data_IF_510995624889
#
_entry.id   IF_510995624889
#
_cell.length_a   1.000
_cell.length_b   1.000
_cell.length_c   1.000
_cell.angle_alpha   90.00
_cell.angle_beta   90.00
_cell.angle_gamma   90.00
#
_symmetry.space_group_name_H-M   'P 1'
#
loop_
_entity.id
_entity.type
_entity.pdbx_description
1 polymer ?
#
# COMPACT_ATOMS: atom_id res chain seq x y z
N UNK A 1 -2.72 10.48 -13.53
CA UNK A 1 -1.17 10.77 -14.56
C UNK A 1 -0.85 9.17 -15.47
N UNK A 2 -0.85 9.08 -16.48
CA UNK A 2 0.47 7.99 -16.52
C UNK A 2 1.36 8.89 -17.50
N UNK A 3 2.75 7.90 -17.29
CA UNK A 3 4.25 7.70 -17.47
C UNK A 3 4.94 6.75 -17.98
N UNK A 4 5.91 6.90 -19.29
CA UNK A 4 6.56 5.59 -19.71
C UNK A 4 7.99 5.92 -19.27
N UNK A 5 8.37 4.94 -18.83
CA UNK A 5 9.68 4.83 -17.80
C UNK A 5 10.48 3.56 -18.96
N UNK A 6 11.64 3.06 -18.09
CA UNK A 6 12.67 2.61 -18.42
C UNK A 6 12.61 1.66 -17.25
N UNK A 7 12.18 0.43 -17.50
CA UNK A 7 12.21 -0.85 -16.42
C UNK A 7 12.83 -2.16 -16.88
N UNK A 8 14.25 -1.96 -16.00
CA UNK A 8 14.89 -3.80 -16.73
C UNK A 8 14.89 -3.08 -18.12
N UNK A 9 15.62 -2.46 -18.87
CA UNK A 9 15.65 -2.13 -20.16
C UNK A 9 14.56 -1.99 -21.37
N UNK A 10 13.33 -2.48 -20.54
CA UNK A 10 12.18 -2.44 -21.39
C UNK A 10 11.45 -1.35 -21.24
N UNK A 11 10.77 -0.70 -22.25
CA UNK A 11 9.66 0.17 -21.96
C UNK A 11 8.24 -0.32 -21.16
N UNK A 12 7.53 0.22 -19.81
CA UNK A 12 6.87 0.30 -19.48
C UNK A 12 5.93 1.29 -19.08
N UNK A 13 4.76 1.05 -19.18
CA UNK A 13 4.02 2.19 -18.83
C UNK A 13 3.41 2.40 -17.17
N UNK A 14 3.62 3.42 -16.69
CA UNK A 14 2.89 3.55 -15.23
C UNK A 14 1.70 4.48 -14.99
N UNK A 15 0.33 4.00 -14.45
CA UNK A 15 -0.39 4.84 -13.99
C UNK A 15 -0.61 5.08 -12.39
N UNK A 16 -0.66 5.98 -12.49
CA UNK A 16 -1.34 6.89 -10.86
C UNK A 16 -2.22 7.82 -10.70
N UNK A 17 -3.11 8.20 -9.89
CA UNK A 17 -3.88 8.45 -10.14
C UNK A 17 -3.69 10.00 -8.30
N UNK A 18 -2.47 10.02 -8.23
CA UNK A 18 -1.77 11.71 -8.30
C UNK A 18 -2.11 11.83 -6.47
N UNK A 19 -2.85 11.20 -5.90
CA UNK A 19 -3.04 11.73 -4.52
C UNK A 19 -1.76 11.14 -3.53
N UNK A 20 -1.06 11.27 -3.93
CA UNK A 20 0.36 10.75 -3.21
C UNK A 20 0.15 11.67 -1.73
N UNK A 21 -0.72 12.65 -1.16
CA UNK A 21 -0.67 12.81 0.45
C UNK A 21 -1.96 11.34 0.67
N UNK A 22 -2.52 10.87 0.17
CA UNK A 22 -2.99 9.28 0.45
C UNK A 22 -1.92 8.00 0.10
N UNK A 23 -1.18 7.97 0.19
CA UNK A 23 0.25 7.27 -0.54
C UNK A 23 0.81 6.84 0.54
N UNK A 24 0.61 5.77 1.02
CA UNK A 24 0.97 5.50 2.56
C UNK A 24 2.09 4.12 2.27
N UNK A 25 2.06 3.55 1.18
CA UNK A 25 2.86 2.45 0.76
C UNK A 25 2.68 0.89 1.14
N UNK A 26 2.46 0.38 0.34
CA UNK A 26 2.28 -0.88 0.02
C UNK A 26 2.35 -2.27 1.87
N UNK A 27 3.95 -1.23 2.29
CA UNK A 27 4.13 -1.81 3.77
C UNK A 27 3.82 -1.20 4.65
N UNK A 28 3.45 -0.09 4.51
CA UNK A 28 2.38 0.98 5.54
C UNK A 28 1.18 1.28 5.72
N UNK A 29 0.65 1.23 4.58
CA UNK A 29 -1.15 1.67 4.66
C UNK A 29 -1.65 0.88 5.62
N UNK A 30 -2.73 0.95 6.53
CA UNK A 30 -3.06 0.19 7.48
C UNK A 30 -3.67 -0.91 6.90
N UNK A 31 -4.03 -1.47 7.63
CA UNK A 31 -4.87 -3.00 7.00
C UNK A 31 -5.66 -3.60 8.47
N UNK A 32 -6.38 -4.31 7.98
CA UNK A 32 -7.37 -5.22 9.03
C UNK A 32 -7.36 -6.43 8.29
N UNK A 33 -7.28 -7.29 9.39
CA UNK A 33 -7.09 -8.72 9.40
C UNK A 33 -8.89 -8.98 9.64
N UNK A 34 -9.30 -9.84 8.69
CA UNK A 34 -10.55 -10.18 9.07
C UNK A 34 -10.99 -11.29 10.45
N UNK A 35 -9.76 -12.02 10.55
CA UNK A 35 -9.79 -13.23 11.34
C UNK A 35 -9.90 -12.54 12.65
N UNK A 36 -8.85 -11.70 13.34
CA UNK A 36 -9.03 -10.64 14.25
C UNK A 36 -9.40 -9.20 14.67
N UNK A 37 -10.80 -9.85 15.46
CA UNK A 37 -11.41 -8.74 15.44
C UNK A 37 -10.94 -7.23 15.87
N UNK A 38 -11.38 -6.19 15.40
CA UNK A 38 -10.99 -4.66 15.08
C UNK A 38 -10.62 -4.21 16.34
N UNK A 39 -10.50 -4.75 17.17
CA UNK A 39 -9.74 -4.23 18.92
C UNK A 39 -8.87 -4.74 18.71
N UNK A 40 -7.98 -5.35 18.39
CA UNK A 40 -6.46 -5.95 18.41
C UNK A 40 -5.19 -4.72 18.11
N UNK A 41 -5.48 -3.85 19.03
CA UNK A 41 -4.16 -2.84 19.55
C UNK A 41 -3.25 -3.32 19.87
N UNK A 42 -2.36 -3.44 18.88
CA UNK A 42 -1.01 -3.24 19.13
C UNK A 42 -0.74 -2.63 19.74
N UNK A 43 0.13 -2.57 20.95
CA UNK A 43 0.56 -1.92 22.21
C UNK A 43 2.03 -1.41 21.04
N UNK A 44 2.78 -0.28 21.47
CA UNK A 44 4.05 -0.01 21.10
C UNK A 44 5.22 -1.04 21.78
N UNK A 45 4.94 -2.02 22.60
CA UNK A 45 5.74 -3.00 23.20
C UNK A 45 5.67 -4.69 22.73
N UNK A 46 5.16 -4.77 21.57
CA UNK A 46 4.58 -6.03 21.24
C UNK A 46 3.99 -6.95 22.07
N UNK A 47 3.25 -6.19 22.90
CA UNK A 47 2.67 -7.28 23.89
C UNK A 47 1.10 -7.10 23.21
N UNK A 48 0.26 -8.13 23.08
CA UNK A 48 -1.14 -8.33 22.86
C UNK A 48 -2.25 -8.47 24.05
N UNK A 49 -2.55 -7.55 24.85
CA UNK A 49 -3.48 -7.92 25.96
C UNK A 49 -5.20 -7.87 25.89
N UNK A 50 -5.53 -8.97 25.99
CA UNK A 50 -7.09 -9.15 25.62
C UNK A 50 -7.73 -8.63 27.26
N UNK A 51 -8.66 -8.02 27.07
CA UNK A 51 -9.28 -7.12 28.02
C UNK A 51 -9.95 -8.62 29.29
N UNK A 52 -10.59 -9.70 28.47
CA UNK A 52 -10.78 -11.23 29.49
C UNK A 52 -9.82 -12.21 30.03
N UNK A 53 -8.89 -11.50 29.67
CA UNK A 53 -7.35 -12.80 29.71
C UNK A 53 -7.40 -14.33 29.08
N UNK A 54 -8.49 -14.34 28.02
CA UNK A 54 -8.64 -15.43 27.42
C UNK A 54 -7.85 -15.08 26.18
N UNK A 55 -6.81 -15.60 25.52
CA UNK A 55 -6.18 -15.74 24.28
C UNK A 55 -6.83 -17.14 23.42
N UNK A 56 -7.94 -16.52 22.84
CA UNK A 56 -8.59 -16.83 21.38
C UNK A 56 -7.59 -17.71 20.41
N UNK A 57 -6.55 -16.76 20.21
CA UNK A 57 -5.93 -17.60 19.32
C UNK A 57 -4.53 -18.85 19.50
N UNK A 58 -4.59 -19.17 20.75
CA UNK A 58 -4.08 -20.62 20.21
C UNK A 58 -4.17 -21.72 19.82
N UNK A 59 -4.92 -21.58 18.80
CA UNK A 59 -5.99 -22.49 17.91
C UNK A 59 -5.74 -21.64 16.18
N UNK A 60 -6.09 -20.80 16.66
CA UNK A 60 -6.41 -19.93 15.20
C UNK A 60 -5.02 -19.62 14.48
N UNK A 61 -4.79 -20.47 13.32
CA UNK A 61 -4.37 -19.56 12.05
C UNK A 61 -4.51 -18.14 11.64
N UNK A 62 -3.49 -17.35 11.59
CA UNK A 62 -3.81 -15.94 10.90
C UNK A 62 -3.19 -16.04 9.85
N UNK A 63 -4.21 -15.93 8.70
CA UNK A 63 -3.84 -15.79 7.18
C UNK A 63 -2.87 -14.51 7.59
N UNK A 64 -2.17 -14.03 7.43
CA UNK A 64 -1.47 -12.37 7.34
C UNK A 64 -1.46 -11.96 5.74
N UNK A 65 -1.65 -13.12 5.04
CA UNK A 65 -1.83 -12.71 3.50
C UNK A 65 -3.47 -12.47 3.25
N UNK A 66 -4.68 -12.54 4.03
CA UNK A 66 -5.71 -12.52 3.68
C UNK A 66 -6.02 -11.14 4.57
N UNK A 67 -5.86 -9.74 4.16
CA UNK A 67 -5.56 -9.01 4.73
C UNK A 67 -6.69 -7.77 3.73
N UNK A 68 -7.27 -6.74 4.26
CA UNK A 68 -8.01 -5.80 3.32
C UNK A 68 -7.07 -4.10 3.94
N UNK A 69 -7.23 -3.61 2.84
CA UNK A 69 -6.80 -2.35 3.07
C UNK A 69 -7.33 -1.30 3.62
N UNK A 70 -7.24 -0.73 4.54
CA UNK A 70 -8.35 0.91 4.68
C UNK A 70 -8.91 1.82 3.89
N UNK A 71 -9.82 2.28 3.51
CA UNK A 71 -9.82 3.00 2.81
C UNK A 71 -9.71 4.61 2.72
N UNK A 72 -9.24 5.02 1.66
CA UNK A 72 -9.09 6.58 1.75
C UNK A 72 -9.52 7.81 3.22
N UNK A 73 -10.86 7.22 3.27
CA UNK A 73 -12.44 8.27 4.07
C UNK A 73 -11.87 7.50 5.55
N UNK A 74 -11.53 6.20 5.66
CA UNK A 74 -10.88 5.81 6.85
C UNK A 74 -9.60 6.12 7.90
N UNK A 75 -8.47 6.62 6.74
CA UNK A 75 -7.64 6.83 6.88
C UNK A 75 -7.14 8.34 6.88
N UNK A 76 -6.36 9.22 7.68
CA UNK A 76 -5.67 10.29 7.79
C UNK A 76 -5.38 10.72 6.46
N UNK A 77 -4.18 12.10 6.32
CA UNK A 77 -3.48 11.79 5.11
C UNK A 77 -1.90 11.04 5.61
N UNK A 78 -1.78 10.71 4.89
CA UNK A 78 -0.03 9.39 4.82
C UNK A 78 1.27 10.24 4.88
N UNK A 79 1.85 10.22 5.81
CA UNK A 79 2.85 10.60 6.71
C UNK A 79 3.62 10.87 5.15
N UNK A 80 4.23 12.68 5.27
CA UNK A 80 5.28 12.85 4.06
C UNK A 80 6.07 12.01 3.51
N UNK A 81 7.19 11.57 5.04
CA UNK A 81 8.07 10.64 5.02
C UNK A 81 7.49 8.97 5.33
N UNK A 82 6.94 7.73 4.39
CA UNK A 82 6.67 7.14 4.90
C UNK A 82 7.83 5.80 5.28
N UNK A 83 8.93 6.45 5.48
CA UNK A 83 10.09 5.82 6.01
C UNK A 83 10.47 4.39 5.08
N UNK A 84 9.93 4.63 3.79
CA UNK A 84 10.14 3.24 2.48
C UNK A 84 11.13 3.83 1.66
N UNK A 85 11.94 3.34 0.98
CA UNK A 85 12.78 3.75 -0.02
C UNK A 85 13.21 2.92 -1.46
N UNK A 86 13.06 3.11 -2.22
CA UNK A 86 13.54 1.96 -3.29
C UNK A 86 14.41 2.75 -4.67
N UNK A 87 15.68 2.34 -3.81
CA UNK A 87 16.63 2.50 -5.23
C UNK A 87 16.93 3.94 -4.91
N UNK A 88 17.00 4.41 -3.54
CA UNK A 88 16.96 6.07 -2.77
C UNK A 88 16.20 6.81 -3.63
N UNK A 89 14.84 6.49 -3.82
CA UNK A 89 13.69 7.40 -4.10
C UNK A 89 12.71 7.04 -3.10
N UNK A 90 12.21 8.29 -2.69
CA UNK A 90 11.32 8.00 -1.58
C UNK A 90 9.58 7.96 -2.58
N UNK A 91 8.43 8.55 -1.57
CA UNK A 91 7.56 9.22 -2.00
C UNK A 91 7.33 10.19 -2.49
N UNK A 92 6.89 10.68 -3.48
CA UNK A 92 7.03 12.08 -4.40
C UNK A 92 6.28 13.35 -3.23
N UNK A 93 7.18 14.18 -3.31
CA UNK A 93 6.67 15.70 -2.50
C UNK A 93 6.04 16.72 -3.43
N UNK A 94 6.63 16.48 -5.12
CA UNK A 94 6.50 17.35 -6.22
C UNK A 94 5.93 16.24 -7.28
N UNK A 95 5.70 17.08 -8.28
CA UNK A 95 4.68 16.40 -9.64
C UNK A 95 5.93 15.79 -10.63
N UNK A 96 7.35 16.49 -10.52
CA UNK A 96 8.52 16.04 -11.27
C UNK A 96 9.26 14.74 -10.98
N UNK A 97 9.10 14.32 -9.40
CA UNK A 97 9.65 12.85 -9.01
C UNK A 97 8.40 12.32 -9.34
N UNK A 98 7.15 12.16 -9.84
CA UNK A 98 6.11 11.21 -10.37
C UNK A 98 6.66 9.87 -11.06
N UNK A 99 5.92 8.81 -10.64
CA UNK A 99 7.01 7.52 -11.96
C UNK A 99 8.13 7.46 -10.85
N UNK A 100 8.72 7.75 -9.74
CA UNK A 100 10.12 7.12 -9.85
C UNK A 100 10.20 5.66 -8.93
N UNK A 101 11.12 5.18 -8.32
CA UNK A 101 11.03 3.86 -8.05
C UNK A 101 10.30 3.45 -6.92
N UNK A 102 9.78 4.48 -6.26
CA UNK A 102 8.98 4.51 -5.18
C UNK A 102 7.68 4.16 -5.66
N UNK A 103 7.11 4.69 -6.33
CA UNK A 103 6.03 4.84 -6.95
C UNK A 103 5.54 3.40 -7.95
N UNK A 104 7.14 3.10 -8.23
CA UNK A 104 6.92 1.33 -9.34
C UNK A 104 6.63 0.42 -8.35
N UNK A 105 7.39 0.63 -7.07
CA UNK A 105 7.38 -0.85 -6.36
C UNK A 105 6.48 -0.58 -5.21
N UNK A 106 6.70 0.43 -4.26
CA UNK A 106 5.97 0.59 -3.01
C UNK A 106 4.65 1.07 -2.97
N UNK A 107 4.38 2.11 -3.82
CA UNK A 107 3.09 3.30 -3.75
C UNK A 107 2.25 1.98 -4.16
N UNK A 108 1.14 1.67 -3.11
CA UNK A 108 -0.06 1.14 -3.51
C UNK A 108 -1.36 1.69 -4.57
N UNK A 109 -0.79 2.91 -4.87
CA UNK A 109 -1.74 3.08 -5.83
C UNK A 109 -1.23 3.87 -7.25
N UNK A 110 -0.47 3.04 -7.16
CA UNK A 110 0.53 3.57 -8.80
C UNK A 110 0.91 1.93 -9.13
N UNK A 111 0.62 1.45 -10.48
CA UNK A 111 0.09 0.15 -11.21
C UNK A 111 1.17 0.74 -12.23
N UNK A 112 1.77 0.00 -12.83
CA UNK A 112 2.93 -0.82 -13.93
C UNK A 112 2.09 -1.73 -14.52
N UNK A 113 2.67 -1.66 -16.10
CA UNK A 113 2.11 -2.35 -17.15
C UNK A 113 3.07 -3.45 -17.08
N UNK A 114 2.97 -4.53 -17.96
CA UNK A 114 3.79 -5.77 -17.51
C UNK A 114 4.74 -5.02 -19.00
N UNK A 115 6.08 -5.65 -18.99
CA UNK A 115 6.80 -5.10 -20.09
C UNK A 115 6.42 -5.68 -21.54
N UNK A 116 6.54 -4.87 -22.07
CA UNK A 116 5.82 -5.00 -23.40
C UNK A 116 4.06 -4.40 -24.00
N UNK A 117 3.85 -4.78 -22.68
CA UNK A 117 2.61 -4.34 -23.05
C UNK A 117 2.08 -2.89 -22.46
N UNK A 118 2.48 -1.95 -22.96
CA UNK A 118 2.64 -0.33 -23.00
C UNK A 118 1.08 0.44 -23.77
N UNK A 119 0.67 -0.68 -24.54
CA UNK A 119 -1.16 -0.19 -25.29
C UNK A 119 -2.57 -0.85 -24.28
N UNK A 120 -1.61 -1.53 -22.87
CA UNK A 120 -2.78 -1.89 -22.25
C UNK A 120 -3.44 -0.97 -21.42
N UNK A 121 -4.63 -0.52 -21.14
CA UNK A 121 -5.09 0.12 -20.24
C UNK A 121 -4.70 -0.58 -18.99
N UNK A 122 -3.97 -0.09 -17.70
CA UNK A 122 -3.91 0.04 -16.39
C UNK A 122 -4.95 0.32 -15.62
N UNK A 123 -5.74 -0.30 -14.71
CA UNK A 123 -6.89 -0.05 -14.41
C UNK A 123 -6.06 0.31 -13.00
N UNK A 124 -6.47 1.40 -12.46
CA UNK A 124 -6.07 1.55 -10.65
C UNK A 124 -6.99 1.10 -9.53
N UNK A 125 -6.40 0.77 -8.83
CA UNK A 125 -7.66 0.10 -7.69
C UNK A 125 -8.07 1.75 -6.96
N UNK A 126 -9.41 0.90 -6.75
CA UNK A 126 -10.06 2.41 -5.64
C UNK A 126 -10.22 2.09 -4.36
N UNK A 127 -9.40 2.97 -4.01
CA UNK A 127 -9.62 3.29 -2.67
C UNK A 127 -10.71 4.24 -1.69
N UNK A 128 -11.35 4.55 -2.66
CA UNK A 128 -12.37 5.12 -2.09
C UNK A 128 -13.35 4.19 -1.22
N UNK A 129 -13.00 2.83 -1.31
CA UNK A 129 -13.50 1.70 -0.44
C UNK A 129 -12.61 0.57 -0.07
N UNK A 130 -12.94 -0.28 0.70
CA UNK A 130 -11.99 -0.94 1.55
C UNK A 130 -11.78 -1.99 0.41
N UNK A 131 -10.21 -2.23 0.05
CA UNK A 131 -9.40 -3.03 -0.76
C UNK A 131 -8.95 -4.17 -0.93
N UNK A 132 -9.21 -5.53 -1.43
CA UNK A 132 -8.78 -6.96 -1.03
C UNK A 132 -7.79 -6.97 -2.06
N UNK A 133 -6.90 -7.87 -1.44
CA UNK A 133 -5.90 -8.08 -2.79
C UNK A 133 -5.22 -9.31 -2.68
#
# INVERSE_FOLDING_TARGET
MEKIITFFGQKVKVACDEKCNKAWGNSQRPRLYPEISETRIFGLNGESVYPDGNDPLDEQEIDFDNFIFCSDDELGDAPIDPQTYEGDQAKPTNESDYGNKWCVRECERCEMSEPGKLNEPIELIDFSKRVVY
#
